data_IF_049101867859
#
_entry.id   IF_049101867859
#
_cell.length_a   1.000
_cell.length_b   1.000
_cell.length_c   1.000
_cell.angle_alpha   90.00
_cell.angle_beta   90.00
_cell.angle_gamma   90.00
#
_symmetry.space_group_name_H-M   'P 1'
#
loop_
_entity.id
_entity.type
_entity.pdbx_description
1 polymer ?
#
# COMPACT_ATOMS: atom_id res chain seq x y z
N UNK A 1 19.89 -15.63 -29.08
CA UNK A 1 18.81 -15.84 -29.06
C UNK A 1 18.73 -14.85 -27.21
N UNK A 2 17.96 -13.65 -28.03
CA UNK A 2 17.42 -12.80 -26.92
C UNK A 2 16.74 -13.95 -25.77
N UNK A 3 17.31 -13.71 -24.40
CA UNK A 3 16.52 -14.76 -23.17
C UNK A 3 15.38 -13.89 -23.41
N UNK A 4 14.19 -15.05 -22.82
CA UNK A 4 12.89 -14.45 -23.03
C UNK A 4 12.89 -14.00 -21.98
N UNK A 5 11.74 -12.52 -21.73
CA UNK A 5 11.56 -11.58 -20.49
C UNK A 5 11.17 -12.30 -19.46
N UNK A 6 11.09 -11.66 -18.60
CA UNK A 6 10.20 -12.28 -17.17
C UNK A 6 8.84 -11.08 -17.22
N UNK A 7 7.72 -11.52 -17.33
CA UNK A 7 6.42 -11.05 -17.98
C UNK A 7 5.97 -10.17 -16.20
N UNK A 8 5.75 -9.51 -16.70
CA UNK A 8 4.99 -8.63 -14.87
C UNK A 8 3.87 -8.09 -15.62
N UNK A 9 2.76 -8.64 -14.91
CA UNK A 9 1.15 -8.49 -14.82
C UNK A 9 0.57 -7.36 -14.15
N UNK A 10 0.81 -5.87 -14.66
CA UNK A 10 0.36 -4.99 -14.31
C UNK A 10 1.13 -3.58 -13.32
N UNK A 11 1.32 -2.63 -14.15
CA UNK A 11 1.89 -1.56 -13.68
C UNK A 11 1.77 -0.61 -12.77
N UNK A 12 1.46 -0.76 -11.58
CA UNK A 12 1.36 -0.74 -10.21
C UNK A 12 2.39 -0.21 -9.27
N UNK A 13 2.41 -0.22 -7.90
CA UNK A 13 3.39 0.23 -7.72
C UNK A 13 4.35 -1.15 -7.51
N UNK A 14 3.85 -2.14 -7.31
CA UNK A 14 5.08 -3.56 -6.43
C UNK A 14 4.85 -4.24 -7.95
N UNK A 15 4.81 -4.28 -9.24
CA UNK A 15 5.01 -4.36 -10.03
C UNK A 15 6.15 -3.49 -10.98
N UNK A 16 5.92 -2.22 -10.85
CA UNK A 16 7.09 -1.01 -11.29
C UNK A 16 8.54 -1.36 -10.41
N UNK A 17 8.40 -1.49 -9.41
CA UNK A 17 9.53 -1.72 -7.98
C UNK A 17 10.23 -3.03 -8.26
N UNK A 18 8.69 -4.01 -9.22
CA UNK A 18 9.86 -5.25 -9.69
C UNK A 18 10.37 -5.14 -10.56
N UNK A 19 9.85 -4.25 -12.04
CA UNK A 19 10.62 -4.01 -13.27
C UNK A 19 11.89 -3.41 -12.78
N UNK A 20 12.05 -2.13 -11.91
CA UNK A 20 13.12 -1.44 -11.52
C UNK A 20 14.42 -2.43 -11.29
N UNK A 21 13.62 -3.44 -10.15
CA UNK A 21 14.60 -4.52 -9.53
C UNK A 21 15.14 -5.36 -10.24
N UNK A 22 14.45 -5.89 -11.24
CA UNK A 22 14.95 -6.87 -12.52
C UNK A 22 15.73 -6.07 -13.52
N UNK A 23 15.35 -4.69 -13.66
CA UNK A 23 16.67 -4.22 -14.38
C UNK A 23 17.39 -3.70 -14.01
N UNK A 24 17.46 -4.00 -12.15
CA UNK A 24 19.06 -3.14 -11.65
C UNK A 24 19.90 -4.60 -11.62
N UNK A 25 19.32 -5.36 -11.48
CA UNK A 25 19.82 -6.68 -11.33
C UNK A 25 20.01 -7.80 -13.11
N UNK A 26 20.19 -7.13 -14.14
CA UNK A 26 20.44 -7.27 -15.53
C UNK A 26 19.32 -8.23 -16.27
N UNK A 27 18.16 -8.75 -15.16
CA UNK A 27 16.79 -9.63 -15.64
C UNK A 27 16.36 -8.58 -17.53
N UNK A 28 16.11 -9.36 -17.99
CA UNK A 28 15.11 -9.16 -19.16
C UNK A 28 13.85 -8.92 -18.52
N UNK A 29 12.90 -7.71 -19.17
CA UNK A 29 11.57 -7.72 -18.18
C UNK A 29 10.61 -6.72 -19.50
N UNK A 30 9.56 -7.38 -19.18
CA UNK A 30 8.24 -6.89 -20.05
C UNK A 30 7.23 -6.50 -18.91
N UNK A 31 6.61 -5.48 -18.96
CA UNK A 31 5.70 -5.28 -18.09
C UNK A 31 4.13 -4.89 -19.13
N UNK A 32 3.39 -5.24 -18.71
CA UNK A 32 1.66 -5.42 -19.57
C UNK A 32 0.94 -4.65 -18.73
N UNK A 33 0.24 -3.42 -18.88
CA UNK A 33 -0.46 -2.54 -18.21
C UNK A 33 -1.85 -2.54 -18.90
N UNK A 34 -2.87 -2.68 -18.31
CA UNK A 34 -4.45 -2.65 -18.52
C UNK A 34 -4.42 -1.65 -19.28
N UNK A 35 -4.58 -0.15 -18.46
CA UNK A 35 -4.74 1.09 -18.60
C UNK A 35 -3.89 1.47 -20.40
N UNK A 36 -4.63 2.44 -20.78
CA UNK A 36 -4.27 3.39 -21.83
C UNK A 36 -2.54 4.05 -21.93
N UNK A 37 -2.84 4.91 -21.01
CA UNK A 37 -2.37 5.62 -20.17
C UNK A 37 -1.96 5.70 -18.73
N UNK A 38 -1.22 5.73 -18.05
CA UNK A 38 -0.86 5.89 -16.37
C UNK A 38 -1.16 7.41 -16.02
N UNK A 39 -1.93 7.51 -14.80
CA UNK A 39 -2.54 9.20 -14.45
C UNK A 39 -2.19 9.39 -12.92
N UNK A 40 -2.16 10.38 -12.66
CA UNK A 40 -1.49 10.15 -10.71
C UNK A 40 -2.93 10.15 -9.99
N UNK A 41 -3.85 8.99 -10.36
CA UNK A 41 -4.70 8.89 -9.33
C UNK A 41 -4.81 8.62 -8.08
N UNK A 42 -5.76 8.63 -7.35
CA UNK A 42 -5.76 8.54 -6.21
C UNK A 42 -5.48 9.69 -4.74
N UNK A 43 -5.13 8.99 -4.05
CA UNK A 43 -5.40 9.54 -2.80
C UNK A 43 -3.68 9.70 -2.02
N UNK A 44 -3.71 10.06 -0.59
CA UNK A 44 -2.42 9.34 0.02
C UNK A 44 -2.46 8.01 0.50
N UNK A 45 -0.64 7.39 0.44
CA UNK A 45 -0.81 6.87 1.26
C UNK A 45 0.99 6.91 2.21
N UNK A 46 1.04 5.90 3.09
CA UNK A 46 2.33 5.37 4.03
C UNK A 46 3.38 4.56 3.49
N UNK A 47 4.37 4.79 3.10
CA UNK A 47 5.20 4.17 3.17
C UNK A 47 6.15 3.80 4.22
N UNK A 48 6.47 2.68 4.63
CA UNK A 48 7.09 2.10 6.46
C UNK A 48 8.84 2.46 5.62
N UNK A 49 9.58 2.50 6.83
CA UNK A 49 11.18 2.70 6.87
C UNK A 49 11.72 1.61 6.06
N UNK A 50 11.05 0.21 6.27
CA UNK A 50 11.94 -0.51 5.52
C UNK A 50 11.70 -1.19 3.93
N UNK A 51 10.50 -0.26 3.36
CA UNK A 51 10.02 0.48 1.69
C UNK A 51 10.64 1.27 1.48
N UNK A 52 10.84 2.42 2.65
CA UNK A 52 11.53 3.61 1.69
C UNK A 52 13.45 3.00 1.91
N UNK A 53 13.89 2.35 2.54
CA UNK A 53 15.09 1.68 2.47
C UNK A 53 15.13 0.68 1.13
N UNK A 54 14.53 0.03 1.05
CA UNK A 54 14.51 -0.45 -0.65
C UNK A 54 14.42 0.67 -1.81
N UNK A 55 13.54 1.17 -1.55
CA UNK A 55 13.60 2.48 -2.71
C UNK A 55 15.22 3.60 -2.98
N UNK A 56 15.71 3.47 -1.81
CA UNK A 56 17.22 4.00 -1.64
C UNK A 56 17.82 3.30 -2.40
N UNK A 57 17.59 2.09 -2.13
CA UNK A 57 18.69 0.94 -2.66
C UNK A 57 18.22 1.13 -4.14
N UNK A 58 17.24 0.96 -4.25
CA UNK A 58 16.85 1.12 -5.93
C UNK A 58 17.29 2.59 -6.73
N UNK A 59 17.47 3.44 -5.73
CA UNK A 59 18.39 5.07 -6.63
C UNK A 59 17.24 5.90 -6.78
N UNK A 60 16.42 5.26 -5.89
CA UNK A 60 15.34 6.65 -5.74
C UNK A 60 15.77 7.24 -4.57
N UNK A 61 15.86 8.60 -4.74
CA UNK A 61 16.52 9.57 -3.69
C UNK A 61 16.07 9.96 -2.77
N UNK A 62 16.06 11.23 -1.97
CA UNK A 62 15.38 11.05 -0.93
C UNK A 62 14.22 12.55 -1.69
N UNK A 63 14.98 13.03 -2.39
CA UNK A 63 14.26 14.44 -2.81
C UNK A 63 13.76 13.95 -4.30
N UNK A 64 13.72 12.51 -4.70
CA UNK A 64 12.59 12.17 -5.57
C UNK A 64 11.39 11.38 -4.62
N UNK A 65 11.44 11.18 -3.22
CA UNK A 65 10.33 11.16 -2.68
C UNK A 65 9.70 12.76 -1.72
N UNK A 66 10.85 13.40 -1.55
CA UNK A 66 10.57 14.54 -1.34
C UNK A 66 9.05 15.57 -2.13
N UNK A 67 9.52 15.49 -3.48
CA UNK A 67 8.64 15.92 -4.30
C UNK A 67 7.36 15.63 -4.61
N UNK A 68 7.03 14.51 -3.84
CA UNK A 68 5.19 14.12 -4.11
C UNK A 68 5.11 13.48 -2.92
N UNK A 69 5.89 13.56 -1.56
CA UNK A 69 5.42 13.50 -0.44
C UNK A 69 6.28 14.04 0.50
N UNK A 70 6.21 13.67 2.10
CA UNK A 70 7.07 14.23 3.33
C UNK A 70 6.83 12.81 3.75
N UNK A 71 8.25 13.35 5.14
CA UNK A 71 8.79 12.70 6.04
C UNK A 71 7.55 12.93 7.22
N UNK A 72 7.02 11.51 7.26
CA UNK A 72 6.26 11.52 8.70
C UNK A 72 7.29 11.36 9.60
N UNK A 73 6.61 12.43 10.93
CA UNK A 73 7.47 12.70 12.21
C UNK A 73 6.44 11.68 13.39
N UNK A 74 5.41 11.89 13.55
CA UNK A 74 4.75 11.48 14.49
C UNK A 74 3.14 10.84 13.82
N UNK A 75 3.04 9.42 14.52
CA UNK A 75 1.65 9.35 14.64
C UNK A 75 0.61 9.41 16.02
N UNK A 76 -0.11 9.79 15.69
CA UNK A 76 -1.03 9.98 16.89
C UNK A 76 -2.41 9.85 16.93
N UNK A 77 -3.39 9.31 18.15
CA UNK A 77 -4.82 9.31 18.39
C UNK A 77 -5.47 10.22 19.15
N UNK A 78 -6.55 10.84 18.91
CA UNK A 78 -7.23 11.40 19.37
C UNK A 78 -8.51 11.39 19.71
N UNK A 79 -9.32 11.61 21.09
CA UNK A 79 -10.62 11.45 21.18
C UNK A 79 -11.66 12.74 20.38
N UNK A 80 -12.87 12.15 20.40
CA UNK A 80 -13.78 13.26 19.57
C UNK A 80 -13.75 14.38 20.29
N UNK A 81 -13.20 14.87 21.23
CA UNK A 81 -13.18 16.14 22.22
C UNK A 81 -12.49 16.45 21.74
N UNK A 82 -10.85 16.28 21.04
CA UNK A 82 -10.16 16.65 20.34
C UNK A 82 -8.47 16.30 21.59
N UNK A 83 -8.65 15.53 22.46
CA UNK A 83 -7.72 15.45 23.64
C UNK A 83 -6.99 13.97 22.82
N UNK A 84 -5.53 14.17 23.81
CA UNK A 84 -4.64 13.22 22.84
C UNK A 84 -5.08 11.83 23.86
N UNK A 85 -5.31 10.96 23.35
CA UNK A 85 -5.48 9.18 23.72
C UNK A 85 -3.63 8.68 23.47
N UNK A 86 -3.00 9.07 22.76
CA UNK A 86 -1.82 8.23 22.85
C UNK A 86 -0.93 9.08 21.48
N UNK A 87 0.55 9.55 21.58
CA UNK A 87 1.40 9.83 20.14
C UNK A 87 2.86 9.29 20.64
N UNK A 88 3.09 9.28 19.03
CA UNK A 88 4.50 8.40 18.82
C UNK A 88 5.30 9.05 17.86
N UNK A 89 6.99 8.84 18.01
CA UNK A 89 7.83 9.51 16.96
C UNK A 89 7.49 8.30 15.78
N UNK A 90 7.92 8.49 14.73
CA UNK A 90 7.95 7.95 13.36
C UNK A 90 9.40 8.39 12.48
N UNK A 91 9.22 6.95 11.50
CA UNK A 91 10.62 7.11 10.86
C UNK A 91 11.98 7.36 11.55
N UNK A 92 13.00 8.40 11.18
CA UNK A 92 14.14 8.85 11.87
C UNK A 92 13.77 9.10 13.36
N UNK A 93 12.65 9.67 13.72
CA UNK A 93 12.50 10.40 15.23
C UNK A 93 12.34 8.91 16.09
N UNK A 94 12.11 7.90 15.41
CA UNK A 94 11.32 6.92 16.16
C UNK A 94 12.59 5.66 16.11
N UNK A 95 13.96 5.90 16.13
CA UNK A 95 15.29 5.57 16.11
C UNK A 95 15.79 4.95 14.34
N UNK A 96 14.50 4.91 13.89
CA UNK A 96 14.97 3.81 12.13
C UNK A 96 16.41 4.86 11.69
N UNK A 97 17.26 4.02 10.55
CA UNK A 97 18.03 4.97 9.44
C UNK A 97 17.63 5.18 8.59
N UNK A 98 15.55 5.10 8.04
CA UNK A 98 15.18 5.53 6.83
C UNK A 98 14.08 6.29 7.57
N UNK A 99 13.18 7.50 6.97
CA UNK A 99 12.95 7.48 7.19
C UNK A 99 11.22 6.61 6.70
N UNK A 100 10.06 7.18 7.32
CA UNK A 100 8.51 7.47 6.53
C UNK A 100 8.19 8.25 5.96
N UNK A 101 7.27 7.81 4.93
CA UNK A 101 6.79 9.07 4.04
C UNK A 101 5.75 8.67 3.94
N UNK A 102 4.75 9.79 3.92
CA UNK A 102 3.44 10.29 3.35
C UNK A 102 3.77 10.77 1.74
N UNK A 103 2.72 10.21 0.92
CA UNK A 103 3.31 10.50 -0.57
C UNK A 103 1.81 10.29 -1.19
N UNK A 104 1.87 11.04 -1.80
CA UNK A 104 0.77 10.47 -3.35
C UNK A 104 0.52 9.31 -4.18
N UNK A 105 0.01 8.58 -3.73
CA UNK A 105 -0.21 7.04 -4.09
C UNK A 105 0.07 7.41 -5.61
N UNK A 106 -0.15 8.08 -6.92
CA UNK A 106 -0.44 8.21 -8.23
C UNK A 106 1.14 9.12 -8.74
N UNK A 107 1.37 9.60 -7.62
CA UNK A 107 2.70 10.33 -8.23
C UNK A 107 4.01 9.53 -7.67
N UNK A 108 3.60 8.83 -6.62
CA UNK A 108 4.39 7.40 -7.00
C UNK A 108 5.08 6.44 -7.72
N UNK A 109 3.55 6.22 -8.37
CA UNK A 109 3.33 5.40 -9.13
C UNK A 109 3.92 5.54 -10.58
N UNK A 110 3.85 7.08 -11.03
CA UNK A 110 4.19 8.23 -11.77
C UNK A 110 6.15 8.21 -11.99
N UNK A 111 6.52 8.34 -10.93
CA UNK A 111 7.89 8.56 -10.15
C UNK A 111 8.78 7.04 -10.60
N UNK A 112 8.09 5.70 -10.41
CA UNK A 112 8.56 4.74 -10.48
C UNK A 112 8.49 4.33 -12.52
N UNK A 113 7.03 4.61 -12.10
CA UNK A 113 7.35 4.67 -14.07
C UNK A 113 8.07 5.37 -14.54
N UNK A 114 8.13 6.93 -14.46
CA UNK A 114 9.46 8.02 -15.28
C UNK A 114 10.68 6.98 -15.15
N UNK A 115 11.23 6.47 -13.13
CA UNK A 115 12.32 6.18 -13.30
C UNK A 115 12.73 4.76 -14.34
N UNK A 116 11.66 3.92 -14.50
CA UNK A 116 11.87 2.73 -15.13
C UNK A 116 12.30 3.21 -16.46
N UNK A 117 11.33 4.25 -17.75
CA UNK A 117 11.22 4.53 -18.69
C UNK A 117 12.83 5.19 -18.80
N UNK A 118 13.22 5.81 -18.00
CA UNK A 118 14.36 6.27 -18.23
C UNK A 118 15.72 5.18 -17.90
N UNK A 119 16.04 4.44 -17.72
CA UNK A 119 16.78 3.06 -17.33
C UNK A 119 16.54 2.25 -18.35
N UNK A 120 15.44 1.83 -18.38
CA UNK A 120 15.25 0.57 -19.44
C UNK A 120 14.81 0.81 -20.86
N UNK A 121 14.72 2.07 -21.06
CA UNK A 121 13.46 2.18 -22.30
C UNK A 121 12.11 2.37 -22.18
N UNK A 122 11.19 2.98 -23.33
CA UNK A 122 9.90 3.26 -23.09
C UNK A 122 9.16 1.76 -23.66
N UNK A 123 9.86 0.84 -24.23
CA UNK A 123 9.43 -0.41 -24.78
C UNK A 123 9.64 -1.47 -23.30
N UNK A 124 9.85 -1.36 -22.43
CA UNK A 124 9.97 -1.87 -21.33
C UNK A 124 8.75 -2.50 -21.12
N UNK A 125 7.41 -1.38 -21.21
CA UNK A 125 6.32 -1.05 -20.56
C UNK A 125 5.41 -1.47 -21.77
N UNK A 126 4.15 -2.15 -21.91
CA UNK A 126 3.24 -2.08 -23.08
C UNK A 126 1.74 -1.57 -22.52
N UNK A 127 1.20 -0.87 -22.72
CA UNK A 127 0.14 -0.02 -22.53
C UNK A 127 -0.79 -0.37 -23.05
N UNK A 128 -2.07 -0.71 -22.48
CA UNK A 128 -3.88 -1.32 -23.16
C UNK A 128 -3.62 -2.59 -23.54
N UNK A 129 -2.73 -3.66 -22.56
CA UNK A 129 -2.58 -5.20 -22.68
C UNK A 129 -2.83 -5.32 -20.88
N UNK A 130 -4.06 -5.57 -21.13
CA UNK A 130 -4.50 -6.53 -20.07
C UNK A 130 -4.04 -8.21 -19.98
N UNK A 131 -3.48 -8.87 -18.65
CA UNK A 131 -3.34 -10.40 -18.54
C UNK A 131 -4.42 -10.76 -18.13
N UNK A 132 -5.46 -11.85 -19.10
CA UNK A 132 -6.74 -11.82 -18.63
C UNK A 132 -6.14 -13.53 -18.23
N UNK A 133 -4.91 -14.26 -18.70
CA UNK A 133 -4.76 -15.66 -17.75
C UNK A 133 -3.40 -15.99 -18.83
N UNK A 134 -2.75 -17.78 -18.44
CA UNK A 134 -1.57 -17.78 -18.60
C UNK A 134 -1.78 -19.23 -18.55
N UNK A 135 -0.40 -19.74 -19.16
CA UNK A 135 -0.42 -21.27 -19.71
C UNK A 135 0.94 -21.56 -19.55
N UNK A 136 1.14 -22.19 -18.50
CA UNK A 136 2.54 -23.09 -18.40
C UNK A 136 3.27 -23.92 -19.52
N UNK A 137 4.04 -23.76 -20.64
CA UNK A 137 4.33 -24.38 -21.70
C UNK A 137 5.30 -25.95 -20.89
N UNK A 138 5.12 -26.66 -22.32
CA UNK A 138 5.86 -27.85 -21.96
C UNK A 138 7.77 -27.24 -22.06
N UNK A 139 8.30 -26.33 -22.84
CA UNK A 139 9.01 -26.52 -23.78
C UNK A 139 9.82 -25.71 -22.12
N UNK A 140 9.29 -25.26 -21.35
CA UNK A 140 10.07 -24.49 -19.92
C UNK A 140 9.64 -23.19 -19.80
N UNK A 141 8.65 -22.58 -20.96
CA UNK A 141 8.58 -20.93 -20.96
C UNK A 141 6.92 -20.84 -20.06
N UNK A 142 6.72 -19.99 -20.00
CA UNK A 142 5.44 -19.35 -19.93
C UNK A 142 4.52 -18.28 -20.69
N UNK A 143 3.39 -18.97 -21.00
CA UNK A 143 2.89 -17.82 -22.51
C UNK A 143 1.43 -17.31 -21.29
N UNK A 144 1.35 -15.41 -21.42
CA UNK A 144 0.57 -14.82 -20.46
C UNK A 144 -0.47 -14.85 -21.85
N UNK A 145 -1.35 -14.66 -21.67
CA UNK A 145 -2.59 -14.68 -22.55
C UNK A 145 -3.38 -12.79 -22.04
N UNK A 146 -3.40 -11.74 -23.40
CA UNK A 146 -3.66 -10.84 -22.87
C UNK A 146 -4.58 -10.34 -23.80
N UNK A 147 -5.40 -9.36 -23.47
CA UNK A 147 -6.17 -8.46 -24.21
C UNK A 147 -6.31 -6.96 -24.38
N UNK A 148 -6.41 -7.06 -25.43
CA UNK A 148 -6.03 -5.23 -25.82
C UNK A 148 -7.51 -4.71 -25.43
N UNK A 149 -7.35 -2.98 -25.07
CA UNK A 149 -8.15 -2.40 -24.43
C UNK A 149 -9.49 -1.77 -25.91
N UNK A 150 -8.83 -2.31 -27.14
CA UNK A 150 -9.79 -2.94 -28.41
C UNK A 150 -10.79 -4.24 -28.37
N UNK A 151 -10.45 -4.96 -27.57
CA UNK A 151 -10.59 -6.56 -27.05
C UNK A 151 -9.80 -7.51 -28.02
N UNK A 152 -8.90 -7.11 -28.69
CA UNK A 152 -7.74 -8.15 -29.96
C UNK A 152 -7.10 -9.43 -28.51
N UNK A 153 -7.11 -10.18 -29.05
CA UNK A 153 -5.88 -11.05 -27.76
C UNK A 153 -5.43 -11.51 -28.70
N UNK A 154 -4.12 -11.70 -28.14
CA UNK A 154 -2.89 -12.21 -28.08
C UNK A 154 -1.81 -12.94 -27.40
N UNK A 155 -1.22 -13.19 -27.44
CA UNK A 155 0.14 -14.39 -26.41
C UNK A 155 1.12 -13.80 -26.31
N UNK A 156 1.90 -13.47 -25.12
CA UNK A 156 2.95 -12.86 -24.95
C UNK A 156 4.03 -14.16 -24.12
N UNK A 157 5.22 -14.73 -24.72
CA UNK A 157 5.81 -15.72 -24.15
C UNK A 157 6.77 -14.72 -23.37
N UNK A 158 7.55 -15.59 -22.42
CA UNK A 158 8.04 -14.77 -20.96
C UNK A 158 9.00 -16.62 -20.35
N UNK A 159 10.14 -16.60 -20.29
CA UNK A 159 10.60 -17.41 -19.04
C UNK A 159 9.97 -17.67 -17.25
N UNK A 160 9.07 -16.74 -16.85
CA UNK A 160 8.36 -16.39 -15.84
C UNK A 160 7.28 -15.42 -16.26
N UNK A 161 5.96 -15.31 -15.04
CA UNK A 161 5.35 -14.95 -15.59
C UNK A 161 5.01 -14.39 -13.62
N UNK A 162 4.60 -12.97 -13.46
CA UNK A 162 4.62 -12.26 -12.28
C UNK A 162 3.52 -11.24 -12.30
N UNK A 163 2.09 -12.00 -11.54
CA UNK A 163 0.95 -11.51 -11.38
C UNK A 163 1.11 -10.27 -10.62
N UNK A 164 0.89 -9.03 -10.63
CA UNK A 164 0.73 -7.76 -10.21
C UNK A 164 -0.27 -7.02 -10.71
N UNK A 165 -1.51 -7.59 -10.80
CA UNK A 165 -2.65 -7.37 -11.83
C UNK A 165 -3.55 -6.62 -10.27
N UNK A 166 -3.15 -6.65 -9.16
CA UNK A 166 -4.51 -6.08 -8.25
C UNK A 166 -5.03 -6.84 -7.44
N UNK A 167 -5.98 -6.08 -6.97
CA UNK A 167 -7.42 -6.49 -6.10
C UNK A 167 -8.23 -7.51 -6.89
N UNK A 168 -8.55 -7.15 -8.04
CA UNK A 168 -9.35 -8.26 -8.93
C UNK A 168 -8.06 -8.83 -10.50
N UNK A 169 -7.14 -9.38 -9.51
CA UNK A 169 -5.81 -10.41 -10.29
C UNK A 169 -6.74 -11.65 -11.15
N UNK A 170 -6.39 -11.38 -12.35
CA UNK A 170 -7.06 -12.36 -13.13
C UNK A 170 -5.97 -13.48 -13.16
N UNK A 171 -4.62 -12.83 -13.04
CA UNK A 171 -3.43 -14.23 -12.65
C UNK A 171 -4.45 -14.98 -11.24
N UNK A 172 -4.43 -14.50 -10.37
CA UNK A 172 -4.87 -15.18 -9.07
C UNK A 172 -6.02 -15.77 -9.02
N UNK A 173 -7.32 -15.37 -10.11
CA UNK A 173 -8.60 -15.93 -10.32
C UNK A 173 -8.10 -17.31 -10.61
N UNK A 174 -7.11 -17.29 -12.24
CA UNK A 174 -6.90 -18.50 -12.31
C UNK A 174 -6.52 -19.32 -11.55
N UNK A 175 -5.29 -18.82 -11.21
CA UNK A 175 -4.26 -20.09 -9.81
C UNK A 175 -5.17 -20.60 -9.01
N UNK A 176 -6.58 -19.77 -8.52
CA UNK A 176 -7.61 -20.39 -7.62
C UNK A 176 -8.55 -19.82 -7.94
N UNK A 177 -9.41 -20.71 -8.55
CA UNK A 177 -10.72 -20.55 -9.17
C UNK A 177 -11.93 -20.81 -8.41
N UNK A 178 -11.35 -21.26 -7.15
CA UNK A 178 -12.52 -21.79 -6.24
C UNK A 178 -12.01 -20.99 -4.87
N UNK A 179 -11.29 -19.94 -4.81
CA UNK A 179 -10.92 -18.55 -3.83
C UNK A 179 -12.27 -18.37 -3.62
N UNK A 180 -12.67 -18.19 -1.78
CA UNK A 180 -13.73 -16.98 -1.56
C UNK A 180 -13.72 -15.81 -2.21
N UNK A 181 -14.94 -15.02 -2.56
CA UNK A 181 -15.13 -13.68 -2.73
C UNK A 181 -14.40 -12.75 -2.07
N UNK A 182 -14.40 -11.70 -2.27
CA UNK A 182 -13.59 -10.21 -1.64
C UNK A 182 -14.57 -10.28 -0.11
N UNK A 183 -13.28 -10.53 0.55
CA UNK A 183 -13.90 -10.37 2.00
C UNK A 183 -14.49 -8.23 2.45
N UNK A 184 -15.57 -8.03 2.73
CA UNK A 184 -15.85 -7.10 3.52
C UNK A 184 -15.69 -6.97 4.88
N UNK A 185 -15.00 -5.55 5.18
CA UNK A 185 -14.71 -5.41 6.62
C UNK A 185 -15.96 -4.39 7.69
N UNK A 186 -17.46 -4.38 6.91
CA UNK A 186 -18.13 -3.88 7.48
C UNK A 186 -17.92 -2.07 7.49
N UNK A 187 -17.34 -1.45 6.55
CA UNK A 187 -16.81 -0.11 6.97
C UNK A 187 -17.10 0.41 5.55
N UNK A 188 -17.53 1.52 5.20
CA UNK A 188 -17.54 2.40 3.82
C UNK A 188 -15.98 3.66 4.34
N UNK A 189 -14.96 3.74 3.67
CA UNK A 189 -13.85 4.77 3.71
C UNK A 189 -14.26 5.63 2.55
N UNK A 190 -14.60 7.15 3.19
CA UNK A 190 -14.10 8.25 1.58
C UNK A 190 -12.98 8.92 1.79
N UNK A 191 -12.72 8.92 0.63
CA UNK A 191 -11.22 9.94 0.60
C UNK A 191 -10.36 10.22 -0.35
N UNK A 192 -10.12 11.81 -0.05
CA UNK A 192 -9.77 12.73 -0.46
C UNK A 192 -8.55 13.53 -0.03
N UNK A 193 -8.48 14.46 -0.47
CA UNK A 193 -7.30 15.98 -0.74
C UNK A 193 -7.58 17.04 -0.69
N UNK A 194 -7.29 17.40 0.31
CA UNK A 194 -7.50 18.90 0.51
C UNK A 194 -6.69 20.16 1.05
N UNK A 195 -6.45 21.09 0.44
CA UNK A 195 -5.70 22.37 1.00
C UNK A 195 -6.05 22.80 2.60
N UNK A 196 -5.10 22.48 3.69
CA UNK A 196 -5.21 22.87 4.73
C UNK A 196 -3.75 22.93 5.80
N UNK A 197 -3.77 23.42 6.75
CA UNK A 197 -2.87 24.07 7.55
C UNK A 197 -2.93 22.82 8.30
N UNK A 198 -0.97 22.13 8.52
CA UNK A 198 -0.40 20.54 8.59
C UNK A 198 -0.75 21.10 10.10
N UNK A 199 -0.78 20.31 10.99
CA UNK A 199 -1.09 20.04 12.42
C UNK A 199 0.09 19.61 13.69
N UNK A 200 0.00 19.71 14.78
CA UNK A 200 1.08 19.21 15.21
C UNK A 200 2.24 19.61 14.97
N UNK A 201 3.09 18.31 14.62
CA UNK A 201 4.31 18.52 14.27
C UNK A 201 4.61 18.95 13.06
N UNK A 202 3.37 19.91 12.27
CA UNK A 202 3.33 19.63 10.78
C UNK A 202 3.94 18.36 10.02
N UNK A 203 3.85 17.58 10.52
CA UNK A 203 4.29 16.25 9.42
C UNK A 203 3.56 14.83 10.55
N UNK A 204 2.45 15.22 10.98
CA UNK A 204 1.83 13.93 11.92
C UNK A 204 1.12 13.30 10.94
N UNK A 205 0.86 11.66 11.60
CA UNK A 205 -0.61 11.06 11.19
C UNK A 205 -1.45 10.97 12.25
N UNK A 206 -2.39 11.60 11.90
CA UNK A 206 -3.60 11.67 13.01
C UNK A 206 -4.70 10.66 12.61
N UNK A 207 -5.20 9.80 13.49
CA UNK A 207 -6.50 8.98 13.97
C UNK A 207 -7.26 9.86 14.95
N UNK A 208 -8.61 10.50 14.44
CA UNK A 208 -9.40 10.33 15.65
C UNK A 208 -10.98 10.07 15.55
N UNK A 209 -11.75 10.11 16.61
CA UNK A 209 -13.17 9.28 16.27
C UNK A 209 -13.05 8.21 17.10
N UNK A 210 -13.77 7.32 17.07
CA UNK A 210 -14.18 6.05 17.60
C UNK A 210 -14.37 5.18 16.69
N UNK A 211 -14.51 3.38 17.26
CA UNK A 211 -14.91 2.52 15.78
C UNK A 211 -16.01 2.65 15.18
N UNK A 212 -17.04 3.82 15.54
CA UNK A 212 -18.35 3.38 14.08
C UNK A 212 -17.97 4.74 13.59
N UNK A 213 -17.04 5.67 13.99
CA UNK A 213 -17.16 7.28 13.27
C UNK A 213 -15.62 7.52 13.17
N UNK A 214 -14.84 7.43 11.99
CA UNK A 214 -13.31 7.53 12.42
C UNK A 214 -12.74 8.69 11.19
N UNK A 215 -11.82 9.65 11.55
CA UNK A 215 -11.07 10.49 10.50
C UNK A 215 -9.74 10.31 10.58
N UNK A 216 -9.20 10.11 9.43
CA UNK A 216 -7.93 9.97 9.68
C UNK A 216 -6.46 10.78 8.62
N UNK A 217 -6.00 11.60 8.92
CA UNK A 217 -5.70 12.57 7.92
C UNK A 217 -4.29 12.78 8.38
N UNK A 218 -3.32 13.21 7.44
CA UNK A 218 -2.34 13.65 7.58
C UNK A 218 -1.48 14.35 6.20
N UNK A 219 -0.19 15.15 6.30
CA UNK A 219 -0.05 15.90 4.98
C UNK A 219 1.14 15.19 3.84
N UNK A 220 0.57 15.27 3.18
CA UNK A 220 1.15 14.59 1.50
C UNK A 220 2.29 15.71 0.61
N UNK A 221 1.80 17.01 1.25
CA UNK A 221 3.45 17.60 0.08
C UNK A 221 3.93 18.80 2.06
N UNK A 222 4.95 19.34 1.45
CA UNK A 222 4.97 20.44 2.31
C UNK A 222 3.96 21.72 1.81
N UNK A 223 4.19 22.15 3.55
CA UNK A 223 3.16 23.82 3.34
C UNK A 223 3.89 24.62 2.20
N UNK A 224 3.13 25.12 1.73
CA UNK A 224 3.63 26.49 0.74
C UNK A 224 3.62 27.91 1.27
N UNK A 225 4.96 28.07 0.91
CA UNK A 225 5.71 29.01 1.75
C UNK A 225 4.82 30.78 1.99
N UNK A 226 3.76 30.79 1.07
CA UNK A 226 3.39 32.35 0.93
C UNK A 226 1.89 31.62 2.03
N UNK A 227 1.08 30.40 1.71
CA UNK A 227 0.10 30.33 2.37
C UNK A 227 0.09 29.89 3.42
N UNK A 228 0.97 29.01 3.74
CA UNK A 228 0.95 28.38 4.96
C UNK A 228 -0.11 26.58 4.88
N UNK A 229 -0.14 26.86 3.50
CA UNK A 229 -1.18 25.31 3.33
C UNK A 229 -0.60 24.19 2.88
N UNK A 230 -0.55 23.28 3.40
CA UNK A 230 -0.23 21.63 2.81
C UNK A 230 -1.80 20.75 1.80
N UNK A 231 -1.09 19.95 0.90
CA UNK A 231 -1.97 19.02 0.68
C UNK A 231 -2.11 18.19 1.91
N UNK A 232 -3.27 18.10 2.24
CA UNK A 232 -3.84 17.27 3.58
C UNK A 232 -4.50 15.81 2.81
N UNK A 233 -4.20 14.57 3.13
CA UNK A 233 -4.84 13.59 2.97
C UNK A 233 -5.96 13.30 3.86
N UNK A 234 -7.17 12.86 3.37
CA UNK A 234 -8.03 12.49 4.42
C UNK A 234 -8.75 11.37 4.06
N UNK A 235 -9.04 10.47 5.29
CA UNK A 235 -10.13 9.46 5.22
C UNK A 235 -10.89 9.75 6.52
N UNK A 236 -12.32 9.87 5.58
CA UNK A 236 -13.52 9.44 6.40
C UNK A 236 -14.43 8.20 6.73
N UNK A 237 -14.27 7.47 7.74
CA UNK A 237 -14.53 6.01 7.82
C UNK A 237 -15.73 5.83 8.59
N UNK A 238 -17.05 5.44 8.09
CA UNK A 238 -18.11 4.74 8.70
C UNK A 238 -18.41 3.66 9.14
N UNK A 239 -18.20 2.58 10.01
CA UNK A 239 -18.88 1.32 10.05
C UNK A 239 -19.96 1.37 9.80
N UNK A 240 -20.50 0.39 8.94
CA UNK A 240 -22.05 0.35 8.32
C UNK A 240 -22.43 -0.81 9.35
N UNK A 241 -23.74 -0.85 9.40
CA UNK A 241 -25.34 -1.74 10.07
C UNK A 241 -24.88 -3.02 9.23
N UNK A 242 -24.09 -4.27 9.67
CA UNK A 242 -24.50 -5.37 9.35
C UNK A 242 -25.61 -5.99 8.48
N UNK A 243 -26.60 -5.18 8.68
CA UNK A 243 -28.09 -5.86 8.02
C UNK A 243 -28.04 -5.16 6.86
N UNK A 244 -27.53 -3.71 6.46
CA UNK A 244 -27.23 -3.14 5.24
C UNK A 244 -26.09 -3.80 4.37
N UNK A 245 -25.68 -5.00 4.31
CA UNK A 245 -24.44 -5.47 3.57
C UNK A 245 -23.58 -4.21 2.57
N UNK A 246 -22.81 -4.73 2.13
CA UNK A 246 -22.30 -4.27 1.05
C UNK A 246 -22.93 -4.57 -0.48
N UNK A 247 -23.33 -3.40 -0.61
CA UNK A 247 -24.09 -3.09 -1.90
C UNK A 247 -23.27 -2.87 -3.28
N UNK A 248 -21.70 -3.71 -3.20
CA UNK A 248 -20.97 -3.90 -4.20
C UNK A 248 -20.82 -2.01 -5.28
N UNK A 249 -20.58 -1.28 -4.70
CA UNK A 249 -20.80 -0.14 -5.61
C UNK A 249 -19.77 0.13 -6.07
N UNK A 250 -18.56 -0.90 -6.39
CA UNK A 250 -17.52 -0.70 -6.80
C UNK A 250 -16.08 -0.25 -5.71
N UNK A 251 -15.37 -0.10 -6.83
CA UNK A 251 -13.98 0.17 -6.06
C UNK A 251 -13.26 1.57 -6.13
N UNK A 252 -13.06 2.36 -5.91
CA UNK A 252 -12.43 3.77 -6.32
C UNK A 252 -13.83 4.71 -7.06
N UNK A 253 -15.17 4.68 -6.21
CA UNK A 253 -15.83 4.98 -7.49
C UNK A 253 -16.23 6.90 -6.32
N UNK A 254 -15.83 8.04 -7.76
CA UNK A 254 -16.64 9.25 -7.30
C UNK A 254 -17.49 9.59 -6.55
N UNK A 255 -17.63 10.48 -5.49
CA UNK A 255 -18.57 10.53 -4.75
C UNK A 255 -18.96 12.03 -4.92
N UNK A 256 -20.19 13.03 -4.38
CA UNK A 256 -20.33 14.08 -4.07
C UNK A 256 -19.59 13.90 -2.38
N UNK A 257 -19.05 15.26 -2.27
CA UNK A 257 -18.88 15.41 -0.66
C UNK A 257 -20.07 15.36 0.34
N UNK A 258 -20.91 16.31 -0.66
CA UNK A 258 -22.02 16.24 0.61
C UNK A 258 -23.32 14.85 0.98
N UNK A 259 -23.06 13.58 0.14
CA UNK A 259 -23.72 12.20 0.19
C UNK A 259 -23.21 11.84 1.61
N UNK A 260 -21.98 12.24 2.25
CA UNK A 260 -21.35 11.48 3.34
C UNK A 260 -20.57 12.77 4.44
N UNK A 261 -20.84 14.00 3.83
CA UNK A 261 -20.18 14.61 4.73
C UNK A 261 -21.38 15.04 6.58
N UNK A 262 -22.05 14.83 6.00
CA UNK A 262 -23.31 15.17 7.42
C UNK A 262 -22.51 13.71 8.40
N UNK A 263 -21.93 13.39 8.26
CA UNK A 263 -21.34 12.24 9.68
C UNK A 263 -20.49 12.94 10.18
N UNK A 264 -19.61 13.41 9.95
CA UNK A 264 -18.97 14.37 10.63
C UNK A 264 -19.16 16.21 11.02
N UNK A 265 -20.39 16.77 11.02
CA UNK A 265 -20.76 17.68 11.02
C UNK A 265 -20.36 18.57 12.41
N UNK A 266 -20.58 17.39 13.53
CA UNK A 266 -19.95 18.30 14.44
C UNK A 266 -18.64 18.21 15.07
N UNK A 267 -17.76 18.24 13.97
CA UNK A 267 -16.06 17.93 14.34
C UNK A 267 -15.31 18.73 14.21
N UNK A 268 -15.75 19.95 15.00
CA UNK A 268 -14.70 21.03 14.56
C UNK A 268 -14.02 20.98 15.89
N UNK A 269 -12.92 21.67 16.25
CA UNK A 269 -11.92 21.70 16.74
C UNK A 269 -11.19 22.99 17.03
N UNK A 270 -10.88 23.75 17.78
CA UNK A 270 -9.80 24.69 18.06
C UNK A 270 -8.73 24.62 16.64
N UNK A 271 -8.32 23.43 16.34
CA UNK A 271 -6.60 23.40 15.59
C UNK A 271 -7.76 22.39 14.00
N UNK A 272 -8.36 22.04 13.70
CA UNK A 272 -8.98 21.45 12.93
C UNK A 272 -10.53 21.67 12.78
N UNK A 273 -10.84 21.96 11.38
CA UNK A 273 -12.74 22.07 10.68
C UNK A 273 -12.84 20.44 9.82
N UNK A 274 -13.22 20.01 10.81
CA UNK A 274 -12.81 18.35 9.72
C UNK A 274 -14.18 18.86 8.40
N UNK A 275 -15.87 19.41 9.03
CA UNK A 275 -16.09 19.84 7.09
C UNK A 275 -16.07 20.53 6.37
N UNK A 276 -15.40 22.02 7.19
CA UNK A 276 -14.71 22.64 6.07
C UNK A 276 -13.42 21.54 5.58
N UNK A 277 -12.71 21.03 5.47
CA UNK A 277 -11.58 19.94 5.47
C UNK A 277 -12.06 19.66 4.08
N UNK A 278 -13.33 18.50 4.02
CA UNK A 278 -13.84 17.75 3.41
C UNK A 278 -14.54 18.70 2.52
N UNK A 279 -15.29 19.86 2.44
CA UNK A 279 -15.57 20.81 1.70
C UNK A 279 -14.46 21.35 0.88
N UNK A 280 -13.45 21.23 1.28
CA UNK A 280 -12.22 21.62 0.29
C UNK A 280 -11.60 20.95 -0.83
N UNK A 281 -12.25 19.56 -0.47
CA UNK A 281 -11.80 19.02 -1.54
C UNK A 281 -12.47 18.94 -2.86
N UNK A 282 -11.56 19.22 -4.32
CA UNK A 282 -12.00 19.29 -5.59
C UNK A 282 -12.71 17.43 -5.94
N UNK A 283 -12.14 16.19 -5.27
CA UNK A 283 -12.65 15.61 -5.43
C UNK A 283 -12.94 14.54 -4.36
N UNK A 284 -13.79 13.59 -4.29
CA UNK A 284 -13.45 12.44 -3.30
C UNK A 284 -13.64 11.16 -4.00
N UNK A 285 -13.23 9.88 -3.07
CA UNK A 285 -13.89 8.46 -3.99
C UNK A 285 -14.38 7.62 -2.80
N UNK A 286 -15.26 6.82 -2.75
CA UNK A 286 -15.66 5.92 -1.92
C UNK A 286 -14.84 5.00 -2.40
N UNK A 287 -14.50 3.98 -1.29
CA UNK A 287 -13.56 3.06 -0.95
C UNK A 287 -14.00 2.20 0.04
N UNK A 288 -15.07 1.28 -0.16
CA UNK A 288 -15.14 -0.37 0.68
C UNK A 288 -14.00 -0.53 1.32
N UNK A 289 -14.17 -0.99 2.47
CA UNK A 289 -12.96 -1.61 3.54
C UNK A 289 -13.06 -3.08 2.74
N UNK A 290 -12.35 -3.49 1.88
CA UNK A 290 -12.35 -4.71 1.65
C UNK A 290 -10.87 -5.58 1.74
N UNK A 291 -10.76 -6.83 1.71
CA UNK A 291 -9.76 -7.37 1.23
C UNK A 291 -10.20 -9.00 0.28
N UNK A 292 -8.97 -10.23 -0.07
CA UNK A 292 -9.43 -11.51 0.30
C UNK A 292 -8.51 -12.22 1.08
N UNK A 293 -9.17 -13.60 1.60
CA UNK A 293 -8.83 -14.77 1.76
C UNK A 293 -7.36 -14.59 1.38
N UNK A 294 -6.68 -14.96 2.70
CA UNK A 294 -5.37 -15.69 2.08
C UNK A 294 -5.45 -17.12 1.56
N UNK A 295 -4.69 -17.46 0.29
CA UNK A 295 -4.57 -18.43 -0.67
C UNK A 295 -3.16 -19.28 0.53
N UNK A 296 -3.07 -20.98 -0.25
CA UNK A 296 -2.65 -21.62 0.23
C UNK A 296 -1.05 -21.06 -0.04
N UNK A 297 -1.08 -21.23 -1.75
CA UNK A 297 0.07 -20.79 -2.37
C UNK A 297 -0.11 -19.71 -3.40
N UNK A 298 0.97 -18.35 -3.73
CA UNK A 298 1.09 -18.00 -4.47
C UNK A 298 1.84 -18.06 -5.47
N UNK A 299 2.31 -19.27 -6.05
CA UNK A 299 2.96 -20.15 -7.11
C UNK A 299 2.44 -21.14 -7.67
N UNK A 300 2.10 -21.36 -9.27
CA UNK A 300 2.21 -22.06 -9.95
C UNK A 300 2.62 -22.41 -11.41
N UNK A 301 4.06 -23.01 -11.18
CA UNK A 301 4.80 -23.47 -12.20
C UNK A 301 5.79 -22.65 -12.14
N UNK A 302 5.67 -21.84 -13.27
CA UNK A 302 6.16 -20.03 -13.36
C UNK A 302 6.15 -19.59 -13.45
N UNK A 303 4.34 -19.24 -12.77
CA UNK A 303 3.70 -18.38 -12.08
C UNK A 303 4.10 -17.87 -10.71
N UNK A 304 4.04 -16.38 -10.55
CA UNK A 304 4.29 -15.97 -9.14
C UNK A 304 2.93 -15.11 -9.04
N UNK A 305 2.43 -14.79 -7.92
CA UNK A 305 1.88 -13.62 -7.44
C UNK A 305 2.37 -12.45 -6.32
N UNK A 306 2.44 -11.43 -6.08
CA UNK A 306 2.81 -10.26 -5.47
C UNK A 306 1.88 -9.39 -5.21
N UNK A 307 2.43 -8.06 -4.08
CA UNK A 307 1.43 -6.88 -3.85
C UNK A 307 0.15 -7.35 -4.16
N UNK A 308 -1.57 -6.51 -4.55
CA UNK A 308 -2.43 -7.04 -4.00
C UNK A 308 -3.37 -8.32 -4.64
N UNK A 309 -1.85 -8.58 -5.66
CA UNK A 309 -2.70 -9.95 -6.48
C UNK A 309 -3.01 -10.73 -5.33
N UNK A 310 -1.22 -11.04 -4.95
CA UNK A 310 -1.48 -12.12 -3.81
C UNK A 310 -1.88 -12.04 -2.23
N UNK A 311 -1.91 -10.70 -1.45
CA UNK A 311 -2.33 -10.09 -0.20
C UNK A 311 -2.54 -8.78 -0.41
N UNK A 312 -3.84 -8.98 -0.93
CA UNK A 312 -4.70 -7.48 -0.46
C UNK A 312 -5.30 -6.97 0.99
N UNK A 313 -4.89 -6.10 1.05
CA UNK A 313 -5.01 -6.30 2.75
C UNK A 313 -5.77 -4.42 2.95
N UNK A 314 -6.22 -4.67 4.24
CA UNK A 314 -7.28 -3.44 4.51
C UNK A 314 -5.83 -2.74 5.00
N UNK A 315 -6.52 -1.46 5.26
CA UNK A 315 -5.41 -0.12 5.18
C UNK A 315 -4.89 0.29 6.81
N UNK A 316 -5.34 -0.73 7.34
CA UNK A 316 -5.61 -0.18 8.67
C UNK A 316 -3.88 -0.26 9.50
N UNK A 317 -3.19 -1.32 9.02
CA UNK A 317 -1.54 -1.14 9.61
C UNK A 317 -0.99 -0.10 8.31
N UNK A 318 -1.59 0.36 7.27
CA UNK A 318 -0.50 1.28 6.54
C UNK A 318 0.26 0.38 5.51
N UNK A 319 0.15 -0.93 5.34
CA UNK A 319 1.46 -1.59 5.12
C UNK A 319 1.37 -1.96 3.51
N UNK A 320 0.13 -1.67 2.79
CA UNK A 320 0.36 -2.84 1.57
C UNK A 320 0.78 -2.09 0.54
N UNK A 321 1.29 -0.76 0.10
CA UNK A 321 2.24 -0.45 -0.84
C UNK A 321 3.50 -0.84 -0.36
N UNK A 322 4.10 -0.73 1.03
CA UNK A 322 5.25 -1.13 1.64
C UNK A 322 5.91 -2.71 1.03
N UNK A 323 4.38 -3.37 1.50
CA UNK A 323 4.72 -4.84 1.11
C UNK A 323 5.05 -5.43 -0.51
N UNK A 324 4.14 -4.62 -1.33
CA UNK A 324 4.35 -4.51 -3.04
C UNK A 324 6.11 -4.62 -2.89
N UNK A 325 6.73 -3.31 -2.39
CA UNK A 325 7.97 -2.86 -2.74
C UNK A 325 9.19 -3.78 -2.09
N UNK A 326 8.60 -4.57 -1.16
CA UNK A 326 9.14 -5.44 -0.27
C UNK A 326 9.32 -6.69 -1.36
N UNK A 327 8.05 -7.18 -1.74
CA UNK A 327 8.02 -8.15 -2.77
C UNK A 327 9.26 -7.93 -3.79
N UNK A 328 8.86 -7.16 -4.36
CA UNK A 328 9.58 -6.78 -5.65
C UNK A 328 11.28 -7.16 -5.44
N UNK A 329 11.68 -6.64 -3.98
CA UNK A 329 13.10 -6.80 -3.60
C UNK A 329 13.51 -8.28 -3.36
N UNK A 330 12.51 -8.16 -2.19
CA UNK A 330 12.94 -9.94 -1.57
C UNK A 330 12.96 -11.40 -3.41
N UNK A 331 11.76 -10.58 -4.04
CA UNK A 331 12.07 -11.70 -5.16
C UNK A 331 13.22 -11.73 -5.89
N UNK A 332 13.26 -10.46 -6.44
CA UNK A 332 14.78 -9.86 -7.20
C UNK A 332 15.71 -10.54 -6.34
N UNK A 333 16.49 -10.34 -5.00
CA UNK A 333 17.32 -10.91 -4.15
C UNK A 333 17.04 -12.70 -4.68
N UNK A 334 15.94 -13.66 -4.39
CA UNK A 334 15.85 -14.86 -5.05
C UNK A 334 16.42 -14.94 -6.24
N UNK A 335 16.27 -14.30 -7.12
CA UNK A 335 16.46 -14.06 -8.90
C UNK A 335 18.02 -14.14 -8.53
N UNK A 336 18.80 -13.60 -7.94
CA UNK A 336 20.29 -13.99 -7.90
C UNK A 336 20.66 -15.28 -7.80
N UNK A 337 20.03 -15.26 -6.20
CA UNK A 337 20.33 -17.11 -5.85
C UNK A 337 20.35 -17.84 -6.84
N UNK A 338 18.74 -17.99 -7.29
CA UNK A 338 18.23 -19.23 -7.90
C UNK A 338 18.17 -19.41 -9.31
N UNK A 339 18.42 -17.92 -10.20
CA UNK A 339 18.51 -17.95 -11.07
C UNK A 339 17.20 -17.22 -11.85
N UNK A 340 16.66 -16.92 -12.95
CA UNK A 340 14.76 -16.65 -13.24
C UNK A 340 14.42 -18.13 -13.53
N UNK A 341 14.16 -19.18 -12.30
CA UNK A 341 13.36 -20.45 -12.41
C UNK A 341 12.64 -20.29 -11.81
N UNK A 342 11.77 -21.45 -11.63
CA UNK A 342 10.80 -21.38 -10.95
C UNK A 342 11.05 -22.14 -9.22
N UNK A 343 11.79 -22.24 -9.55
CA UNK A 343 12.79 -22.48 -8.51
C UNK A 343 13.06 -21.48 -7.37
N UNK A 344 13.16 -20.30 -7.91
CA UNK A 344 12.89 -18.69 -6.91
C UNK A 344 12.05 -18.27 -6.31
N UNK A 345 10.43 -18.92 -7.73
CA UNK A 345 9.37 -18.34 -7.23
C UNK A 345 8.56 -19.43 -6.14
N UNK A 346 9.01 -21.02 -6.40
CA UNK A 346 8.64 -21.65 -5.01
C UNK A 346 9.69 -21.16 -3.82
N UNK A 347 10.68 -21.00 -3.77
CA UNK A 347 11.25 -20.07 -2.78
C UNK A 347 10.77 -19.31 -1.96
N UNK A 348 10.21 -17.78 -2.99
CA UNK A 348 9.70 -17.01 -2.50
C UNK A 348 8.28 -17.23 -1.76
N UNK A 349 7.40 -17.65 -2.03
CA UNK A 349 5.98 -18.98 -1.83
C UNK A 349 5.99 -19.68 -0.28
N UNK A 350 7.36 -20.36 -0.28
CA UNK A 350 7.87 -20.85 0.88
C UNK A 350 8.10 -19.57 2.06
N UNK A 351 8.46 -18.49 1.57
CA UNK A 351 9.36 -18.44 2.79
C UNK A 351 8.00 -17.06 3.03
N UNK A 352 7.36 -16.11 2.05
CA UNK A 352 6.65 -15.25 2.56
C UNK A 352 5.09 -15.45 2.29
N UNK A 353 4.87 -16.58 1.58
CA UNK A 353 3.01 -16.68 1.94
C UNK A 353 2.46 -16.65 3.05
N UNK A 354 2.91 -17.67 3.94
CA UNK A 354 2.59 -17.65 5.26
C UNK A 354 2.22 -16.72 6.35
N UNK A 355 3.85 -15.88 6.38
CA UNK A 355 3.75 -14.79 7.32
C UNK A 355 3.23 -13.22 6.48
N UNK A 356 2.83 -13.29 5.43
CA UNK A 356 2.43 -12.22 4.48
C UNK A 356 0.33 -12.20 4.81
N UNK A 357 0.72 -13.78 4.65
CA UNK A 357 -1.07 -14.03 4.92
C UNK A 357 -1.80 -13.30 6.14
N UNK A 358 -0.69 -13.99 7.28
CA UNK A 358 -1.05 -13.62 9.04
C UNK A 358 -0.83 -11.84 8.99
N UNK A 359 -0.53 -11.26 8.25
CA UNK A 359 -0.04 -9.29 7.68
C UNK A 359 -1.86 -9.52 7.49
N UNK A 360 -2.43 -10.02 6.32
CA UNK A 360 -3.40 -9.97 5.75
C UNK A 360 -4.64 -9.81 6.94
N UNK A 361 -4.73 -11.15 7.59
CA UNK A 361 -5.81 -11.36 8.68
C UNK A 361 -5.78 -10.10 9.72
N UNK A 362 -4.67 -10.01 10.09
CA UNK A 362 -4.63 -9.39 11.66
C UNK A 362 -4.78 -7.94 10.80
N UNK A 363 -4.70 -7.78 9.77
CA UNK A 363 -5.24 -5.84 9.80
C UNK A 363 -6.76 -6.08 9.60
N UNK A 364 -7.38 -7.12 9.88
CA UNK A 364 -9.12 -7.05 9.83
C UNK A 364 -9.34 -6.32 10.99
N UNK A 365 -8.44 -6.80 11.94
CA UNK A 365 -8.98 -5.92 13.80
C UNK A 365 -8.26 -4.82 13.32
N UNK A 366 -8.66 -3.92 14.22
CA UNK A 366 -8.41 -2.43 14.87
C UNK A 366 -7.22 -1.71 14.35
N UNK A 367 -5.92 -3.49 14.54
CA UNK A 367 -4.90 -2.69 14.49
C UNK A 367 -4.46 -1.57 15.83
N UNK A 368 -3.38 -0.24 15.34
CA UNK A 368 -3.43 0.59 15.97
C UNK A 368 -4.46 1.52 16.47
N UNK A 369 -5.68 1.34 16.13
CA UNK A 369 -6.70 2.16 16.58
C UNK A 369 -7.33 1.22 17.12
N UNK A 370 -6.86 0.54 17.59
CA UNK A 370 -7.72 -0.35 18.91
C UNK A 370 -7.98 0.82 20.09
N UNK A 371 -7.16 1.75 20.37
CA UNK A 371 -7.34 2.30 21.40
C UNK A 371 -8.31 3.27 21.45
N UNK A 372 -8.56 3.86 20.52
CA UNK A 372 -9.66 4.65 20.16
C UNK A 372 -11.11 3.84 20.35
N UNK A 373 -11.30 2.51 19.92
CA UNK A 373 -12.67 1.22 20.89
C UNK A 373 -12.34 1.09 22.06
N UNK A 374 -11.52 1.10 22.67
CA UNK A 374 -11.89 1.26 23.98
C UNK A 374 -11.61 2.25 24.70
N UNK A 375 -11.21 3.62 24.20
CA UNK A 375 -12.24 4.96 24.64
C UNK A 375 -13.64 4.97 23.99
N UNK A 376 -13.60 4.68 22.81
CA UNK A 376 -15.27 4.67 23.24
C UNK A 376 -16.24 3.52 23.93
N UNK A 377 -15.51 2.53 24.13
CA UNK A 377 -15.98 1.74 25.08
C UNK A 377 -16.36 2.03 26.25
N UNK A 378 -15.04 2.66 27.15
CA UNK A 378 -15.16 3.09 28.61
C UNK A 378 -15.37 4.11 28.61
N UNK A 379 -15.59 5.19 27.61
CA UNK A 379 -16.39 6.62 28.38
C UNK A 379 -17.05 7.13 26.44
N UNK A 380 -17.46 6.75 26.10
CA UNK A 380 -17.92 6.96 24.77
C UNK A 380 -17.24 8.30 23.86
N UNK A 381 -15.62 8.00 23.74
CA UNK A 381 -14.60 8.84 23.32
C UNK A 381 -14.88 10.17 23.13
N UNK A 382 -15.03 10.69 24.77
CA UNK A 382 -14.43 12.10 25.02
C UNK A 382 -14.08 12.08 26.80
N UNK A 383 -13.37 12.58 27.00
CA UNK A 383 -12.53 12.21 28.57
C UNK A 383 -11.67 13.54 28.61
N UNK A 384 -11.59 14.34 29.81
CA UNK A 384 -10.45 15.12 30.30
C UNK A 384 -9.06 14.44 30.12
N UNK A 385 -8.90 14.07 31.42
CA UNK A 385 -7.91 12.57 31.06
C UNK A 385 -7.79 11.80 30.94
N UNK A 386 -7.17 11.17 30.08
CA UNK A 386 -6.83 10.27 29.26
C UNK A 386 -6.53 8.82 30.36
N UNK A 387 -5.45 9.25 31.52
CA UNK A 387 -5.29 8.06 32.24
C UNK A 387 -6.10 7.62 33.34
N UNK A 388 -7.19 8.31 33.36
CA UNK A 388 -8.44 7.70 34.00
C UNK A 388 -9.09 6.60 33.21
N UNK A 389 -8.97 6.69 31.85
CA UNK A 389 -9.88 6.12 30.79
C UNK A 389 -8.96 4.77 30.98
N UNK A 390 -7.88 5.09 30.48
CA UNK A 390 -6.70 3.99 29.76
C UNK A 390 -5.66 3.90 30.35
N UNK A 391 -4.70 4.00 32.06
CA UNK A 391 -3.58 3.58 32.36
C UNK A 391 -2.49 4.03 31.40
N UNK A 392 -1.04 4.63 31.95
CA UNK A 392 -0.11 4.84 30.76
C UNK A 392 0.16 3.31 30.36
N UNK A 393 0.37 2.74 31.50
CA UNK A 393 0.81 1.34 31.00
C UNK A 393 0.17 0.41 30.41
N UNK A 394 -1.13 0.16 30.23
CA UNK A 394 -2.17 -0.94 29.40
C UNK A 394 -2.00 -0.03 28.48
N UNK A 395 -2.00 1.23 27.75
CA UNK A 395 -1.58 2.00 26.50
C UNK A 395 -0.19 1.53 25.83
N UNK A 396 0.93 1.78 26.68
CA UNK A 396 2.70 1.29 25.85
C UNK A 396 2.34 -0.19 25.70
N UNK A 397 1.89 -1.04 27.12
CA UNK A 397 1.62 -2.23 26.17
C UNK A 397 0.69 -2.88 24.84
N UNK A 398 -0.28 -2.23 25.22
CA UNK A 398 -1.39 -2.45 23.93
C UNK A 398 -0.47 -2.29 23.17
N UNK A 399 -0.02 -0.79 22.69
CA UNK A 399 0.93 -0.63 21.45
C UNK A 399 2.29 -1.19 20.83
N UNK A 400 2.76 -1.55 22.11
CA UNK A 400 4.29 -2.46 21.80
C UNK A 400 3.36 -4.51 21.32
N UNK A 401 2.75 -4.59 21.82
CA UNK A 401 2.01 -5.52 21.50
C UNK A 401 1.62 -6.18 19.94
N UNK A 402 1.27 -4.70 19.49
CA UNK A 402 0.66 -4.41 17.86
C UNK A 402 2.17 -4.32 17.31
N UNK A 403 3.07 -3.56 18.17
CA UNK A 403 4.24 -3.32 17.05
C UNK A 403 4.88 -4.85 17.37
N UNK A 404 4.77 -5.69 18.02
CA UNK A 404 5.97 -6.94 18.11
C UNK A 404 5.26 -7.96 17.33
N UNK A 405 4.09 -7.56 16.44
CA UNK A 405 3.06 -8.49 15.66
C UNK A 405 2.97 -7.70 14.72
N UNK A 406 3.62 -6.58 14.33
CA UNK A 406 3.87 -6.17 13.00
C UNK A 406 5.09 -5.75 12.34
N UNK A 407 5.86 -6.65 13.19
CA UNK A 407 7.22 -7.24 12.82
C UNK A 407 7.87 -5.66 12.94
N UNK A 408 7.64 -4.42 13.76
CA UNK A 408 8.31 -3.00 13.33
C UNK A 408 9.45 -3.27 14.52
N UNK A 409 9.96 -3.36 13.81
CA UNK A 409 11.36 -4.07 15.38
C UNK A 409 12.79 -2.98 14.82
N UNK A 410 12.76 -1.93 15.24
CA UNK A 410 13.64 -0.62 14.83
C UNK A 410 15.19 -1.50 14.60
N UNK A 411 16.09 -2.13 15.34
CA UNK A 411 16.91 -3.08 15.54
C UNK A 411 17.11 -3.85 15.00
N UNK A 412 16.44 -4.85 14.67
CA UNK A 412 16.22 -5.99 13.53
C UNK A 412 16.74 -4.73 11.82
N UNK A 413 15.68 -3.90 11.37
CA UNK A 413 15.42 -3.21 10.41
C UNK A 413 17.21 -2.61 9.92
N UNK A 414 17.64 -1.74 11.61
CA UNK A 414 18.69 -0.97 11.47
C UNK A 414 20.48 -2.19 11.11
N UNK A 415 19.88 -3.03 11.63
CA UNK A 415 20.92 -3.92 11.40
C UNK A 415 20.95 -5.43 10.23
N UNK A 416 20.06 -5.52 9.70
CA UNK A 416 19.76 -5.79 8.63
C UNK A 416 20.54 -5.50 7.39
N UNK A 417 21.13 -6.07 6.65
CA UNK A 417 22.36 -6.09 5.17
C UNK A 417 21.09 -5.50 4.68
N UNK A 418 21.83 -5.18 3.42
CA UNK A 418 20.70 -4.69 2.11
C UNK A 418 20.21 -5.52 1.53
N UNK A 419 18.97 -5.79 1.46
CA UNK A 419 17.96 -7.37 0.18
C UNK A 419 18.83 -7.23 -0.82
N UNK A 420 19.19 -6.53 -1.58
CA UNK A 420 20.41 -6.80 -2.52
C UNK A 420 21.36 -5.84 -2.49
N UNK A 421 22.50 -6.60 -2.61
CA UNK A 421 24.02 -5.85 -2.28
C UNK A 421 24.09 -5.32 -3.24
N UNK A 422 24.93 -4.02 -3.23
CA UNK A 422 25.31 -3.06 -4.25
C UNK A 422 26.21 -3.66 -4.80
N UNK A 423 25.56 -3.67 -6.71
CA UNK A 423 26.31 -4.42 -7.57
C UNK A 423 26.11 -5.70 -8.09
N UNK A 424 25.24 -6.03 -7.01
CA UNK A 424 24.53 -7.07 -7.66
C UNK A 424 23.93 -7.81 -8.84
N UNK A 425 24.32 -8.86 -9.78
CA UNK A 425 23.69 -8.98 -11.01
C UNK A 425 23.86 -10.29 -11.71
N UNK A 426 22.71 -10.62 -12.17
CA UNK A 426 22.54 -11.97 -12.30
C UNK A 426 23.69 -12.72 -13.39
N UNK A 427 24.33 -13.27 -12.81
CA UNK A 427 25.50 -14.49 -13.93
C UNK A 427 24.75 -14.39 -15.18
N UNK A 428 25.51 -13.74 -16.11
CA UNK A 428 25.20 -14.44 -17.71
C UNK A 428 25.45 -16.16 -18.07
N UNK A 429 24.77 -17.00 -17.42
CA UNK A 429 25.16 -18.25 -18.12
C UNK A 429 24.58 -18.25 -19.46
#
# INVERSE_FOLDING_TARGET
VTAEPVIIAGGGIAGLSLALTLHQIGAPVLVLESVRDLRPLGVGINLQPNAVRELFDLGISEADLDAIGMQTREWALVGLNGNDIYSEPRGLLAGYKWPQYSVHRGELQMMLYRKLVERAGPEVIRFGARVTGYRNNADGTVTAIVETADGEKFEENGCLLIGADGLHSAVRAQMHPDQPPIHWGGAIMWRGTSPGVPIRTGASFVGLGTHRHRFVFYPISAPDAETGLATINWIAEVTVDPSEGWKNRGWFKPVEIDDFAHHFDGWTYEWLDIPALLRGAQIAYENPMIDRDPVPTWHDGRVLLIGDAAHPMYPTGSNGASQGIMDARLLGALFLWHGLTPDALAAFDTEYCGPVSQIVLRNRGAGPFGLLNLVDERCGGTFDNIDDVIPPEERTEFMAGYKAAAGFAVEKLNASPPTIAPGATLTRT
#
